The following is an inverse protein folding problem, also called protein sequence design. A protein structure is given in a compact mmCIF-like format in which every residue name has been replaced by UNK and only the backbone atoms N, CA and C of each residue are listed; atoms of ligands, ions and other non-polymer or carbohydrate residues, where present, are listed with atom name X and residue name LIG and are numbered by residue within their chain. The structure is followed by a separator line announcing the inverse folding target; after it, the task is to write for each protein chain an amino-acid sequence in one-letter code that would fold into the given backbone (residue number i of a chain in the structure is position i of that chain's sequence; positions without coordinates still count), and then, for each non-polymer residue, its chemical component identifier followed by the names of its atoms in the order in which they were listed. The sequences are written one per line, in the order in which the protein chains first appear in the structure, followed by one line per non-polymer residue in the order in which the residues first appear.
data_IF_150042341869
#
_entry.id   IF_150042341869
#
_cell.length_a   1.000
_cell.length_b   1.000
_cell.length_c   1.000
_cell.angle_alpha   90.00
_cell.angle_beta   90.00
_cell.angle_gamma   90.00
#
_symmetry.space_group_name_H-M   'P 1'
#
loop_
_entity.id
_entity.type
_entity.pdbx_description
1 polymer ?
#
# COMPACT_ATOMS: atom_id res chain seq x y z
N UNK A 1 -0.89 17.93 -19.40
CA UNK A 1 -1.99 17.79 -18.26
C UNK A 1 -1.47 17.05 -17.29
N UNK A 2 -1.98 16.81 -16.18
CA UNK A 2 -2.10 16.53 -15.21
C UNK A 2 -2.99 15.21 -14.97
N UNK A 3 -4.03 15.26 -15.51
CA UNK A 3 -4.85 13.98 -15.88
C UNK A 3 -5.13 13.69 -17.35
N UNK A 4 -4.66 12.11 -17.71
CA UNK A 4 -4.46 12.18 -18.71
C UNK A 4 -6.45 10.67 -18.92
N UNK A 5 -7.32 11.37 -19.97
CA UNK A 5 -8.13 10.12 -19.71
C UNK A 5 -8.40 9.37 -21.39
N UNK A 6 -8.89 8.18 -21.01
CA UNK A 6 -8.55 7.49 -22.29
C UNK A 6 -10.41 7.39 -22.48
N UNK A 7 -11.21 7.15 -21.83
CA UNK A 7 -12.84 7.13 -22.08
C UNK A 7 -13.52 7.45 -21.55
N UNK A 8 -15.24 7.82 -21.63
CA UNK A 8 -16.07 8.77 -20.92
C UNK A 8 -16.39 7.81 -19.12
N UNK A 9 -15.64 6.54 -19.04
CA UNK A 9 -15.71 5.89 -17.85
C UNK A 9 -14.81 6.88 -16.97
N UNK A 10 -13.05 6.92 -17.26
CA UNK A 10 -12.19 7.87 -16.86
C UNK A 10 -12.28 9.22 -16.90
N UNK A 11 -13.61 9.86 -17.56
CA UNK A 11 -13.80 11.48 -17.38
C UNK A 11 -15.15 11.16 -15.94
N UNK A 12 -15.60 10.22 -15.97
CA UNK A 12 -16.29 10.28 -14.89
C UNK A 12 -16.17 10.35 -13.60
N UNK A 13 -14.78 9.55 -13.33
CA UNK A 13 -13.85 9.51 -12.17
C UNK A 13 -13.21 10.68 -11.74
N UNK A 14 -12.70 11.51 -12.99
CA UNK A 14 -11.87 12.42 -12.89
C UNK A 14 -13.01 14.18 -12.57
N UNK A 15 -14.28 13.80 -12.75
CA UNK A 15 -15.27 14.78 -12.88
C UNK A 15 -14.94 15.87 -13.55
N UNK A 16 -16.00 17.38 -13.68
CA UNK A 16 -15.51 18.21 -14.73
C UNK A 16 -14.74 19.33 -14.10
N UNK A 17 -14.02 18.91 -13.00
CA UNK A 17 -12.86 20.42 -12.81
C UNK A 17 -11.79 19.70 -11.80
N UNK A 18 -11.04 18.22 -12.48
CA UNK A 18 -9.87 18.05 -11.77
C UNK A 18 -9.32 18.66 -10.97
N UNK A 19 -8.34 18.77 -9.84
CA UNK A 19 -7.27 19.68 -9.24
C UNK A 19 -6.24 18.57 -8.82
N UNK A 20 -4.89 19.13 -9.36
CA UNK A 20 -4.10 18.45 -8.65
C UNK A 20 -3.13 19.55 -7.38
N UNK A 21 -2.85 19.14 -6.41
CA UNK A 21 -2.26 20.38 -5.61
C UNK A 21 -0.95 19.67 -4.58
N UNK A 22 -0.24 20.21 -4.61
CA UNK A 22 0.76 20.03 -3.45
C UNK A 22 0.49 20.44 -2.23
N UNK A 23 0.21 19.20 -1.28
CA UNK A 23 -0.44 19.80 -0.12
C UNK A 23 1.18 19.45 1.04
N UNK A 24 2.08 18.83 0.82
CA UNK A 24 3.24 18.93 1.93
C UNK A 24 4.34 18.59 1.20
N UNK A 25 5.49 19.18 1.51
CA UNK A 25 7.20 18.73 0.75
C UNK A 25 7.93 18.70 1.91
N UNK A 26 8.70 17.87 1.83
CA UNK A 26 10.39 17.68 2.78
C UNK A 26 11.40 17.59 2.20
N UNK A 27 12.45 18.58 1.77
CA UNK A 27 13.29 17.89 1.33
C UNK A 27 14.92 17.25 1.88
N UNK A 28 14.57 16.71 3.07
CA UNK A 28 15.60 16.09 4.08
C UNK A 28 15.83 14.77 3.98
N UNK A 29 14.82 14.22 3.28
CA UNK A 29 14.76 12.61 3.29
C UNK A 29 13.06 12.27 2.35
N UNK A 30 13.09 11.21 2.17
CA UNK A 30 11.98 10.57 1.16
C UNK A 30 10.70 10.86 2.22
N UNK A 31 10.11 11.45 2.87
CA UNK A 31 9.11 11.24 4.14
C UNK A 31 7.88 10.50 3.81
N UNK A 32 7.70 10.53 2.43
CA UNK A 32 6.05 10.07 1.53
C UNK A 32 6.46 8.70 0.70
N UNK A 33 6.83 7.72 0.70
CA UNK A 33 6.55 6.56 0.05
C UNK A 33 5.70 5.99 0.13
N UNK A 34 5.27 5.07 1.62
CA UNK A 34 4.38 3.66 1.58
C UNK A 34 3.58 4.22 2.49
N UNK A 35 2.75 3.01 2.86
CA UNK A 35 1.59 2.84 3.89
C UNK A 35 0.36 4.16 4.02
N UNK A 36 0.92 4.88 2.99
CA UNK A 36 -0.65 6.27 2.84
C UNK A 36 -1.83 5.55 3.57
N UNK A 37 -2.32 5.92 5.06
CA UNK A 37 -3.39 5.76 5.74
C UNK A 37 -4.31 7.07 5.63
N UNK A 38 -5.23 7.20 5.77
CA UNK A 38 -6.17 7.92 5.96
C UNK A 38 -6.91 7.91 7.30
N UNK A 39 -6.78 8.15 8.36
CA UNK A 39 -7.72 8.24 9.41
C UNK A 39 -8.53 9.18 9.70
N UNK A 40 -9.96 9.20 9.19
CA UNK A 40 -11.27 10.12 9.13
C UNK A 40 -10.97 10.93 10.86
N UNK A 41 -11.18 9.87 11.63
CA UNK A 41 -11.30 10.86 13.21
C UNK A 41 -10.52 11.98 13.56
N UNK A 42 -9.22 11.69 12.88
CA UNK A 42 -7.97 12.37 13.29
C UNK A 42 -7.68 13.58 12.17
N UNK A 43 -8.97 13.54 11.45
CA UNK A 43 -8.49 13.95 9.46
C UNK A 43 -6.79 14.12 9.11
N UNK A 44 -6.22 12.97 9.35
CA UNK A 44 -4.99 13.05 9.56
C UNK A 44 -4.24 11.62 8.36
N UNK A 45 -3.31 12.17 7.67
CA UNK A 45 -2.44 10.63 6.70
C UNK A 45 -1.47 10.21 7.72
N UNK A 46 -0.82 9.16 7.64
CA UNK A 46 -0.12 8.47 8.04
C UNK A 46 0.81 7.60 6.98
N UNK A 47 2.05 7.87 7.00
CA UNK A 47 3.21 7.66 6.01
C UNK A 47 4.47 7.22 6.47
N UNK A 48 4.81 6.23 5.80
CA UNK A 48 6.19 5.70 5.72
C UNK A 48 7.15 6.64 4.46
N UNK A 49 8.37 6.27 4.95
CA UNK A 49 9.60 7.32 4.41
C UNK A 49 10.03 6.15 3.42
N UNK A 50 10.54 6.74 2.42
CA UNK A 50 11.62 5.38 1.84
C UNK A 50 12.65 5.22 2.31
N UNK A 51 13.67 4.08 2.47
CA UNK A 51 15.02 4.42 3.28
C UNK A 51 16.01 5.36 2.95
N UNK A 52 16.35 5.66 4.05
CA UNK A 52 17.00 6.96 3.89
C UNK A 52 18.13 6.35 5.19
N UNK A 53 19.29 7.22 4.92
CA UNK A 53 20.53 7.41 6.15
C UNK A 53 20.63 8.31 6.97
N UNK A 54 20.15 8.00 8.45
CA UNK A 54 20.24 8.94 9.57
C UNK A 54 21.47 9.57 10.13
N UNK A 55 21.59 10.41 9.14
CA UNK A 55 22.61 11.57 9.53
C UNK A 55 23.56 11.64 10.54
N UNK A 56 22.63 11.39 11.99
CA UNK A 56 23.37 10.99 13.20
C UNK A 56 23.74 9.70 13.60
N UNK A 57 23.57 8.71 13.00
CA UNK A 57 23.67 7.25 13.07
C UNK A 57 24.36 6.53 12.45
N UNK A 58 24.34 7.52 10.87
CA UNK A 58 24.89 6.44 9.44
C UNK A 58 24.27 5.04 9.36
N UNK A 59 22.91 5.06 9.98
CA UNK A 59 22.26 4.28 9.76
C UNK A 59 20.94 3.86 9.14
N UNK A 60 20.72 3.17 8.17
CA UNK A 60 19.48 3.21 7.55
C UNK A 60 18.02 3.01 8.55
N UNK A 61 17.30 3.85 7.82
CA UNK A 61 16.26 4.06 8.75
C UNK A 61 14.88 4.43 7.36
N UNK A 62 13.70 4.09 8.30
CA UNK A 62 12.48 4.44 8.10
C UNK A 62 12.02 5.09 8.91
N UNK A 63 11.37 6.34 8.52
CA UNK A 63 10.35 7.20 9.59
C UNK A 63 8.76 7.42 8.93
N UNK A 64 8.10 6.96 10.08
CA UNK A 64 6.49 7.11 10.37
C UNK A 64 6.50 8.40 10.39
N UNK A 65 5.60 9.03 9.81
CA UNK A 65 4.96 10.76 10.26
C UNK A 65 3.91 10.67 9.77
N UNK A 66 3.00 11.41 10.84
CA UNK A 66 1.55 11.89 10.68
C UNK A 66 1.44 13.17 10.13
N UNK A 67 0.58 13.59 8.87
CA UNK A 67 0.42 14.75 8.33
C UNK A 67 -1.31 15.25 8.61
N UNK A 68 -1.50 16.31 9.24
CA UNK A 68 -2.59 16.39 9.99
C UNK A 68 -3.07 17.64 8.56
N UNK A 69 -4.46 17.65 8.46
CA UNK A 69 -4.72 18.18 7.68
C UNK A 69 -6.35 19.10 7.97
N UNK A 70 -6.33 20.02 7.43
CA UNK A 70 -7.76 21.13 6.76
C UNK A 70 -8.59 20.00 6.32
N UNK A 71 -10.11 20.98 7.18
CA UNK A 71 -11.05 20.11 6.55
C UNK A 71 -11.29 20.49 4.77
N UNK A 72 -10.62 20.69 4.20
CA UNK A 72 -10.26 20.76 2.26
C UNK A 72 -9.47 19.73 1.75
N UNK A 73 -8.65 18.86 2.51
CA UNK A 73 -7.31 18.01 3.07
C UNK A 73 -6.31 19.07 2.61
N UNK A 74 -5.84 20.07 3.07
CA UNK A 74 -4.24 20.40 2.97
C UNK A 74 -3.44 20.45 4.22
N UNK A 75 -2.30 19.64 4.24
CA UNK A 75 -1.56 19.70 5.61
C UNK A 75 -1.45 21.20 5.96
N UNK A 76 -2.02 20.98 7.58
CA UNK A 76 -1.59 21.50 8.83
C UNK A 76 0.14 21.49 9.48
N UNK A 77 0.63 20.32 9.46
CA UNK A 77 1.56 19.84 9.89
C UNK A 77 2.20 18.65 9.80
N UNK A 78 2.93 18.38 9.70
CA UNK A 78 3.52 17.25 9.84
C UNK A 78 4.42 16.27 11.07
N UNK A 79 3.93 15.58 11.65
CA UNK A 79 4.98 15.17 13.22
C UNK A 79 5.16 13.87 12.78
N UNK A 80 6.72 13.52 13.07
CA UNK A 80 7.75 12.44 13.13
C UNK A 80 7.02 11.64 14.05
N UNK A 81 6.55 10.14 14.07
CA UNK A 81 6.28 9.32 15.07
C UNK A 81 7.78 8.32 15.61
N UNK A 82 8.24 8.17 16.66
CA UNK A 82 8.73 7.24 17.22
C UNK A 82 7.99 5.94 17.63
N UNK A 83 8.20 5.08 16.83
CA UNK A 83 7.25 3.78 16.95
C UNK A 83 8.60 2.64 16.67
N UNK A 84 9.44 2.80 17.72
CA UNK A 84 10.27 1.42 17.90
C UNK A 84 9.90 0.15 17.73
N UNK A 85 8.74 -0.28 17.90
CA UNK A 85 8.05 -1.82 17.47
C UNK A 85 7.91 -1.92 16.51
N UNK A 86 7.85 -1.16 15.47
CA UNK A 86 7.69 -0.75 13.95
C UNK A 86 8.95 -0.99 12.99
N UNK A 87 9.74 -1.85 12.76
CA UNK A 87 10.96 -1.98 12.59
C UNK A 87 10.87 -1.51 11.19
N UNK A 88 11.61 -0.95 10.35
CA UNK A 88 11.55 -0.40 9.33
C UNK A 88 9.95 -0.56 8.39
N UNK A 89 9.25 0.13 9.05
CA UNK A 89 7.67 0.01 8.47
C UNK A 89 7.83 0.32 6.91
N UNK A 90 6.97 -0.26 6.20
CA UNK A 90 6.40 -0.53 4.78
C UNK A 90 4.98 -0.07 4.51
N UNK A 91 4.28 -0.57 4.52
CA UNK A 91 2.85 -0.68 4.02
C UNK A 91 1.86 -1.00 5.23
N UNK A 92 0.71 -0.02 5.10
CA UNK A 92 -0.50 -0.13 6.43
C UNK A 92 -1.36 0.34 5.72
N UNK A 93 -2.56 -0.55 6.81
CA UNK A 93 -3.60 -0.26 6.65
C UNK A 93 -4.42 0.53 8.12
N UNK A 94 -5.73 0.84 8.12
CA UNK A 94 -6.67 1.02 9.11
C UNK A 94 -6.72 0.02 9.88
N UNK A 95 -6.78 -0.47 11.10
CA UNK A 95 -7.14 -1.45 12.13
C UNK A 95 -7.55 -1.03 13.48
N UNK A 96 -8.51 -1.08 13.44
CA UNK A 96 -9.60 -0.79 15.08
C UNK A 96 -9.26 0.46 15.25
N UNK A 97 -9.31 1.88 14.75
CA UNK A 97 -9.43 2.70 14.76
C UNK A 97 -7.59 3.50 14.94
N UNK A 98 -6.80 2.49 14.49
CA UNK A 98 -5.27 2.93 14.64
C UNK A 98 -4.58 2.82 12.93
N UNK A 99 -3.30 2.24 13.16
CA UNK A 99 -3.03 1.66 11.71
C UNK A 99 -2.28 0.76 11.79
N UNK A 100 -2.31 -0.21 11.18
CA UNK A 100 -1.38 -1.86 11.48
C UNK A 100 -0.58 -1.53 10.19
N UNK A 101 0.49 -1.61 10.63
CA UNK A 101 1.68 -1.72 9.93
C UNK A 101 2.62 -2.91 9.81
N UNK A 102 2.96 -2.82 8.52
CA UNK A 102 3.56 -4.33 7.68
C UNK A 102 5.17 -3.46 8.53
N UNK A 103 5.86 -4.10 9.23
CA UNK A 103 7.26 -4.11 10.27
C UNK A 103 8.22 -4.71 9.02
N UNK A 104 8.79 -4.89 8.04
CA UNK A 104 10.47 -5.69 7.51
C UNK A 104 11.06 -6.28 8.94
N UNK A 105 11.14 -5.56 9.99
CA UNK A 105 12.44 -6.08 11.00
C UNK A 105 13.52 -5.68 10.29
N UNK A 106 14.57 -6.06 11.05
CA UNK A 106 15.98 -6.27 10.95
C UNK A 106 16.88 -7.42 10.82
N UNK A 107 17.97 -7.22 10.55
CA UNK A 107 18.92 -8.31 11.33
C UNK A 107 18.83 -9.42 11.76
N UNK A 108 18.09 -9.10 13.21
CA UNK A 108 18.58 -9.42 14.25
C UNK A 108 17.19 -10.07 14.93
N UNK A 109 15.94 -9.07 14.05
CA UNK A 109 14.52 -9.23 15.08
C UNK A 109 14.01 -9.35 13.91
N UNK A 110 12.37 -10.12 14.00
CA UNK A 110 11.79 -10.62 13.14
C UNK A 110 10.68 -9.65 12.76
N UNK A 111 10.19 -9.54 11.17
CA UNK A 111 9.46 -8.43 11.26
C UNK A 111 8.23 -9.40 11.47
N UNK A 112 6.73 -9.04 10.67
CA UNK A 112 5.76 -8.94 10.78
C UNK A 112 4.41 -8.06 10.80
N UNK A 113 3.00 -8.27 11.62
CA UNK A 113 1.94 -6.87 11.66
C UNK A 113 1.87 -6.37 12.75
N UNK A 114 2.42 -5.00 12.79
CA UNK A 114 2.01 -4.09 14.47
C UNK A 114 1.39 -3.15 14.20
N UNK A 115 0.30 -3.52 15.25
CA UNK A 115 -1.15 -2.63 15.20
C UNK A 115 -0.45 -1.01 16.18
N UNK A 116 -0.59 -0.27 15.78
CA UNK A 116 -0.10 1.42 16.66
C UNK A 116 -1.79 2.19 16.65
N UNK A 117 -1.83 2.35 18.28
CA UNK A 117 -2.41 3.92 18.13
C UNK A 117 -2.07 5.03 17.34
N UNK A 118 -3.94 5.66 16.95
CA UNK A 118 -3.64 7.02 16.17
C UNK A 118 -2.76 8.19 16.88
N UNK A 119 -2.67 8.11 18.23
CA UNK A 119 -2.47 9.69 18.69
C UNK A 119 -1.67 8.98 20.14
N UNK A 120 -0.83 10.17 20.66
CA UNK A 120 0.33 9.43 21.54
C UNK A 120 -0.55 9.13 22.83
N UNK A 121 0.17 8.05 23.59
CA UNK A 121 2.13 7.75 22.88
C UNK A 121 2.11 6.37 21.57
N UNK A 122 1.20 6.58 21.13
CA UNK A 122 1.18 5.67 19.97
C UNK A 122 1.65 4.31 20.07
N UNK A 123 0.85 3.61 21.81
CA UNK A 123 1.22 2.58 21.56
C UNK A 123 0.87 1.48 20.44
N UNK A 124 1.75 0.27 20.79
CA UNK A 124 1.90 -0.69 19.70
C UNK A 124 2.06 -2.06 20.11
N UNK A 125 1.62 -2.64 19.15
CA UNK A 125 1.01 -4.38 19.78
C UNK A 125 1.47 -5.48 18.33
N UNK A 126 2.48 -6.10 18.57
CA UNK A 126 2.21 -7.25 17.59
C UNK A 126 1.40 -8.04 17.35
N UNK A 127 0.75 -8.20 16.03
CA UNK A 127 0.23 -9.27 16.51
C UNK A 127 0.61 -10.54 15.48
N UNK A 128 1.26 -10.74 14.47
CA UNK A 128 2.06 -11.63 14.13
C UNK A 128 3.50 -11.37 13.59
N UNK A 129 4.34 -12.52 13.98
CA UNK A 129 5.83 -12.28 13.81
C UNK A 129 6.69 -12.92 12.45
N UNK A 130 5.80 -14.59 12.51
CA UNK A 130 5.96 -16.15 11.89
C UNK A 130 5.12 -16.62 11.18
N UNK A 131 5.18 -17.12 10.22
CA UNK A 131 4.79 -18.41 9.69
C UNK A 131 4.84 -19.60 10.37
N UNK A 132 4.45 -20.18 11.45
CA UNK A 132 4.65 -21.58 12.23
C UNK A 132 5.83 -21.43 12.62
N UNK A 133 6.87 -20.37 13.14
CA UNK A 133 8.30 -20.60 13.54
C UNK A 133 9.24 -20.18 12.25
N UNK A 134 9.09 -19.75 11.07
CA UNK A 134 9.42 -19.30 9.93
C UNK A 134 9.26 -18.11 10.11
N UNK A 135 10.74 -17.28 10.24
CA UNK A 135 10.25 -15.41 10.48
C UNK A 135 9.88 -15.10 8.88
N UNK A 136 9.24 -14.06 8.19
CA UNK A 136 8.79 -13.46 7.47
C UNK A 136 9.76 -13.18 6.83
N UNK A 137 9.71 -12.82 5.57
CA UNK A 137 10.93 -12.16 4.54
C UNK A 137 10.90 -10.89 4.86
N UNK A 138 9.94 -9.85 4.45
CA UNK A 138 9.74 -8.78 4.69
C UNK A 138 8.57 -8.09 4.19
N UNK A 139 8.00 -8.18 5.37
CA UNK A 139 6.13 -7.62 4.84
C UNK A 139 6.11 -6.78 4.45
N UNK A 140 4.72 -6.41 3.49
CA UNK A 140 5.25 -5.03 2.42
C UNK A 140 3.97 -4.66 2.58
N UNK A 141 2.51 -5.30 1.92
CA UNK A 141 1.68 -4.30 1.77
C UNK A 141 0.50 -5.43 2.53
N UNK A 142 -0.44 -4.55 3.21
CA UNK A 142 -1.74 -5.11 3.91
C UNK A 142 -2.90 -4.58 3.67
N UNK A 143 -4.14 -5.54 4.02
CA UNK A 143 -5.25 -5.22 3.94
C UNK A 143 -6.39 -5.94 4.94
N UNK A 144 -7.12 -5.46 5.37
CA UNK A 144 -8.17 -6.21 6.46
C UNK A 144 -9.62 -6.36 5.41
N UNK A 145 -10.02 -7.97 5.96
CA UNK A 145 -11.28 -8.33 5.32
C UNK A 145 -12.19 -8.06 6.54
N UNK A 146 -13.24 -7.33 5.95
CA UNK A 146 -14.78 -7.25 6.57
C UNK A 146 -14.96 -8.54 7.57
N UNK A 147 -14.80 -9.48 7.17
CA UNK A 147 -14.71 -10.98 8.35
C UNK A 147 -13.75 -10.59 9.71
N UNK A 148 -12.60 -9.46 9.41
CA UNK A 148 -12.11 -9.32 10.83
C UNK A 148 -10.30 -10.05 10.13
N UNK A 149 -10.10 -10.85 9.05
CA UNK A 149 -9.33 -11.20 8.58
C UNK A 149 -8.32 -10.47 8.34
N UNK A 150 -6.96 -10.59 8.24
CA UNK A 150 -5.92 -9.87 7.90
C UNK A 150 -5.26 -9.98 6.63
N UNK A 151 -4.90 -9.74 5.48
CA UNK A 151 -4.25 -10.30 4.45
C UNK A 151 -3.11 -9.60 3.81
N UNK A 152 -2.02 -9.87 3.68
CA UNK A 152 -0.56 -9.09 3.33
C UNK A 152 -0.01 -10.00 2.86
N UNK A 153 1.19 -9.26 1.80
CA UNK A 153 2.23 -9.88 0.90
C UNK A 153 3.68 -9.86 1.66
N UNK A 154 4.50 -10.81 1.32
CA UNK A 154 5.88 -11.07 1.87
C UNK A 154 7.05 -11.20 0.78
N UNK A 155 7.46 -10.39 0.41
CA UNK A 155 8.13 -10.20 -0.65
C UNK A 155 9.79 -10.64 -0.19
N UNK A 156 10.72 -10.03 -0.66
CA UNK A 156 11.84 -10.32 -0.53
C UNK A 156 12.82 -9.09 -0.54
N UNK A 157 11.85 -8.11 -0.71
CA UNK A 157 12.73 -6.88 -0.78
C UNK A 157 14.23 -6.39 0.34
N UNK A 158 13.74 -7.00 1.93
CA UNK A 158 14.39 -6.93 2.91
C UNK A 158 16.01 -7.60 2.86
N UNK A 159 15.84 -8.33 2.03
CA UNK A 159 16.73 -9.21 1.97
C UNK A 159 17.61 -8.65 0.80
N UNK A 160 17.11 -8.18 -0.46
CA UNK A 160 17.98 -7.01 -1.47
C UNK A 160 18.34 -5.71 -0.98
N UNK A 161 17.50 -5.09 -0.33
CA UNK A 161 17.91 -3.91 0.51
C UNK A 161 19.20 -4.16 1.78
N UNK A 162 19.28 -5.06 2.25
CA UNK A 162 20.14 -5.62 3.45
C UNK A 162 19.68 -5.37 5.03
N UNK A 163 18.14 -5.03 4.65
CA UNK A 163 18.03 -5.13 6.10
C UNK A 163 16.95 -6.06 6.72
N UNK A 164 17.35 -7.50 5.86
CA UNK A 164 16.69 -8.38 7.06
C UNK A 164 18.11 -9.59 5.84
N UNK A 165 17.79 -10.83 6.89
CA UNK A 165 18.79 -11.94 6.56
C UNK A 165 17.96 -12.55 5.22
N UNK A 166 19.10 -13.66 4.64
CA UNK A 166 18.19 -14.35 3.76
C UNK A 166 16.91 -14.98 4.01
N UNK A 167 16.59 -14.78 2.82
CA UNK A 167 14.81 -15.66 2.93
C UNK A 167 14.31 -16.82 3.32
N UNK A 168 13.81 -17.22 4.23
CA UNK A 168 13.64 -18.54 4.81
C UNK A 168 12.12 -19.10 3.61
N UNK A 169 11.48 -18.24 3.56
CA UNK A 169 9.84 -17.91 2.71
C UNK A 169 10.11 -17.99 1.39
N UNK A 170 9.35 -18.83 0.58
CA UNK A 170 8.76 -18.01 -0.45
C UNK A 170 8.24 -16.77 -0.49
N UNK A 171 7.94 -15.87 -1.81
CA UNK A 171 7.31 -14.71 -1.84
C UNK A 171 5.73 -15.17 -1.97
N UNK A 172 4.93 -14.55 -1.04
CA UNK A 172 3.45 -15.68 -1.22
C UNK A 172 3.05 -14.15 -0.46
N UNK A 173 1.03 -14.10 -0.96
CA UNK A 173 0.35 -13.35 -0.10
C UNK A 173 -0.28 -14.32 0.98
N UNK A 174 -0.63 -13.97 2.36
CA UNK A 174 -0.71 -14.89 3.16
C UNK A 174 -2.52 -14.41 3.98
N UNK A 175 -2.89 -15.04 5.12
CA UNK A 175 -4.13 -14.65 5.30
C UNK A 175 -3.87 -14.78 6.43
N UNK A 176 -4.05 -14.10 7.68
CA UNK A 176 -4.13 -14.52 9.24
C UNK A 176 -5.35 -13.90 9.83
N UNK A 177 -5.84 -14.80 10.71
CA UNK A 177 -7.35 -14.67 11.44
C UNK A 177 -6.26 -14.06 13.05
N UNK A 178 -7.04 -12.57 13.36
CA UNK A 178 -6.43 -12.73 14.58
C UNK A 178 -7.46 -13.40 16.36
N UNK A 179 -8.86 -13.73 15.46
CA UNK A 179 -9.81 -14.58 16.14
C UNK A 179 -9.27 -15.97 16.80
N UNK A 180 -8.85 -16.56 15.77
CA UNK A 180 -8.52 -18.20 15.54
C UNK A 180 -6.71 -18.25 15.71
N UNK A 181 -5.97 -17.41 15.58
CA UNK A 181 -4.56 -16.98 15.33
C UNK A 181 -4.48 -18.11 14.27
N UNK A 182 -5.47 -18.65 13.42
CA UNK A 182 -5.01 -19.11 12.65
C UNK A 182 -3.74 -18.48 11.09
N UNK A 183 -3.33 -18.89 10.62
CA UNK A 183 -2.18 -17.74 9.35
C UNK A 183 -2.53 -19.44 8.23
N UNK A 184 -2.41 -18.65 7.22
CA UNK A 184 -2.27 -19.39 6.07
C UNK A 184 -1.86 -18.46 4.66
N UNK A 185 -1.04 -19.71 3.92
CA UNK A 185 -0.52 -19.07 2.47
C UNK A 185 -1.51 -19.16 1.72
N UNK A 186 -1.97 -17.69 1.04
CA UNK A 186 -3.30 -17.53 0.41
C UNK A 186 -2.95 -17.99 -1.62
N UNK A 187 -1.92 -17.43 -1.73
CA UNK A 187 -1.52 -17.62 -3.11
C UNK A 187 0.18 -17.33 -3.15
N UNK A 188 1.01 -18.25 -4.36
CA UNK A 188 2.14 -17.75 -4.67
C UNK A 188 1.97 -18.13 -5.58
N UNK A 189 3.66 -18.18 -6.52
CA UNK A 189 4.22 -17.97 -7.66
C UNK A 189 4.13 -16.53 -8.50
N UNK A 190 4.11 -15.45 -6.86
CA UNK A 190 4.71 -13.96 -7.45
C UNK A 190 5.97 -13.81 -7.32
N UNK A 191 7.17 -13.15 -8.22
CA UNK A 191 7.78 -12.42 -8.27
C UNK A 191 8.42 -12.04 -6.84
N UNK A 192 7.78 -10.92 -6.94
CA UNK A 192 7.45 -9.63 -5.81
C UNK A 192 6.30 -9.09 -5.68
N UNK A 193 5.34 -10.17 -4.43
CA UNK A 193 4.16 -9.64 -4.45
C UNK A 193 4.14 -8.01 -3.70
N UNK A 194 3.70 -7.35 -3.80
CA UNK A 194 3.69 -5.84 -3.49
C UNK A 194 2.09 -5.92 -2.68
N UNK A 195 1.44 -4.50 -3.31
CA UNK A 195 0.07 -3.77 -3.08
C UNK A 195 -0.97 -5.36 -3.06
N UNK A 196 -2.00 -5.10 -2.01
CA UNK A 196 -2.75 -6.00 -1.85
C UNK A 196 -3.96 -5.07 -1.81
N UNK A 197 -5.61 -5.60 -2.47
CA UNK A 197 -6.86 -5.06 -1.77
C UNK A 197 -8.17 -5.74 -2.16
N UNK A 198 -9.00 -5.62 -2.13
CA UNK A 198 -10.16 -5.96 -2.51
C UNK A 198 -10.96 -5.60 -3.05
N UNK A 199 -11.46 -6.05 -3.74
CA UNK A 199 -13.00 -5.46 -4.57
C UNK A 199 -13.99 -4.79 -3.61
N UNK A 200 -14.95 -3.72 -3.93
CA UNK A 200 -15.74 -3.80 -3.08
C UNK A 200 -16.57 -4.31 -2.45
N UNK A 201 -17.22 -5.74 -3.33
CA UNK A 201 -18.19 -6.91 -2.77
C UNK A 201 -16.93 -7.73 -1.85
N UNK A 202 -15.91 -7.67 -1.80
CA UNK A 202 -14.87 -8.69 -1.30
C UNK A 202 -14.94 -9.88 -1.95
N UNK A 203 -15.32 -10.04 -3.06
CA UNK A 203 -15.24 -11.51 -4.15
C UNK A 203 -13.84 -11.34 -4.55
N UNK A 204 -13.21 -10.48 -5.27
CA UNK A 204 -11.69 -10.74 -5.76
C UNK A 204 -10.76 -9.67 -5.07
N UNK A 205 -9.67 -10.62 -5.23
CA UNK A 205 -8.12 -9.96 -4.84
C UNK A 205 -7.85 -9.73 -5.66
N UNK A 206 -7.30 -8.55 -5.88
CA UNK A 206 -6.09 -8.29 -6.66
C UNK A 206 -4.62 -7.52 -5.85
N UNK A 207 -3.37 -8.50 -6.20
CA UNK A 207 -2.28 -8.13 -5.95
C UNK A 207 -1.01 -7.59 -7.01
N UNK A 208 -0.78 -7.10 -6.47
CA UNK A 208 0.52 -5.97 -7.74
C UNK A 208 1.76 -6.93 -7.70
N UNK A 209 2.36 -6.92 -8.44
CA UNK A 209 3.76 -8.28 -8.76
C UNK A 209 4.83 -6.86 -9.35
N UNK A 210 5.71 -6.70 -8.39
CA UNK A 210 6.56 -5.69 -8.78
C UNK A 210 7.87 -6.17 -9.39
N UNK A 211 8.13 -7.81 -9.71
CA UNK A 211 9.47 -8.35 -10.25
C UNK A 211 10.17 -7.68 -11.55
N UNK A 212 9.50 -6.50 -11.97
CA UNK A 212 10.59 -6.13 -12.86
C UNK A 212 11.83 -5.40 -12.10
N UNK A 213 11.59 -4.37 -11.01
CA UNK A 213 12.41 -4.03 -10.02
C UNK A 213 12.72 -4.67 -8.91
N UNK A 214 14.02 -4.87 -8.86
CA UNK A 214 14.63 -5.46 -7.28
C UNK A 214 15.06 -4.78 -6.54
N UNK A 215 15.17 -4.64 -4.88
CA UNK A 215 15.32 -4.03 -3.94
C UNK A 215 16.99 -3.52 -4.18
N UNK A 216 17.42 -3.70 -4.81
CA UNK A 216 18.75 -3.15 -5.27
C UNK A 216 18.86 -2.23 -6.41
N UNK A 217 17.77 -1.77 -7.02
CA UNK A 217 17.81 -0.73 -7.93
C UNK A 217 17.38 -1.77 -8.96
N UNK A 218 17.90 -2.69 -9.91
CA UNK A 218 18.36 -3.45 -10.96
C UNK A 218 17.01 -3.35 -11.22
N UNK A 219 16.78 -3.82 -12.53
CA UNK A 219 15.56 -3.86 -13.69
C UNK A 219 15.77 -5.30 -14.45
N UNK A 220 14.57 -5.74 -15.38
CA UNK A 220 14.39 -6.93 -15.94
C UNK A 220 12.86 -6.92 -16.56
N UNK A 221 13.36 -6.80 -17.74
CA UNK A 221 12.14 -6.20 -18.79
C UNK A 221 11.18 -7.81 -19.26
N UNK A 222 11.91 -8.58 -19.12
CA UNK A 222 11.30 -10.33 -18.87
C UNK A 222 10.34 -10.23 -17.54
N UNK A 223 10.38 -9.82 -16.40
CA UNK A 223 9.84 -10.06 -15.48
C UNK A 223 8.71 -9.04 -15.52
N UNK A 224 7.70 -9.31 -13.74
CA UNK A 224 6.25 -8.63 -14.15
C UNK A 224 6.38 -7.80 -13.62
N UNK A 225 5.49 -6.28 -14.44
CA UNK A 225 5.05 -5.39 -14.00
C UNK A 225 3.39 -5.29 -13.70
N UNK A 226 3.26 -6.65 -12.94
CA UNK A 226 1.72 -7.04 -13.47
C UNK A 226 0.73 -6.94 -12.37
N UNK A 227 -0.72 -6.53 -12.25
CA UNK A 227 -1.70 -6.78 -11.47
C UNK A 227 -2.34 -8.37 -11.83
N UNK A 228 -2.81 -8.77 -10.84
CA UNK A 228 -2.85 -9.93 -11.10
C UNK A 228 -4.24 -9.99 -10.01
N UNK A 229 -5.39 -10.78 -10.21
CA UNK A 229 -6.67 -10.74 -9.90
C UNK A 229 -7.11 -12.21 -9.27
N UNK A 230 -7.87 -12.96 -8.76
CA UNK A 230 -8.11 -13.69 -7.82
C UNK A 230 -9.47 -13.65 -7.41
N UNK A 231 -10.24 -14.72 -7.60
CA UNK A 231 -11.39 -14.35 -7.02
C UNK A 231 -11.62 -15.74 -5.51
N UNK A 232 -12.05 -15.39 -4.26
CA UNK A 232 -12.56 -15.69 -3.45
C UNK A 232 -13.14 -17.11 -3.43
N UNK A 233 -13.13 -18.50 -3.62
CA UNK A 233 -13.83 -19.20 -3.40
C UNK A 233 -14.08 -19.81 -1.86
N UNK A 234 -15.18 -20.70 -1.77
CA UNK A 234 -15.17 -21.16 -0.04
C UNK A 234 -14.84 -23.25 -0.86
N UNK A 235 -13.68 -23.70 -0.13
CA UNK A 235 -13.98 -24.96 -0.38
C UNK A 235 -13.45 -25.40 1.01
N UNK A 236 -14.51 -26.77 1.93
CA UNK A 236 -14.38 -27.28 2.89
C UNK A 236 -14.89 -26.10 4.13
N UNK A 237 -15.25 -24.95 4.01
CA UNK A 237 -15.75 -24.14 5.27
C UNK A 237 -14.67 -22.72 4.58
N UNK A 238 -13.52 -23.02 4.09
CA UNK A 238 -12.53 -22.11 4.15
C UNK A 238 -12.27 -21.14 2.99
N UNK A 239 -11.75 -20.01 2.91
CA UNK A 239 -11.70 -19.18 1.65
C UNK A 239 -10.73 -19.70 1.32
N UNK A 240 -10.54 -19.36 -0.47
CA UNK A 240 -9.22 -20.01 -1.18
C UNK A 240 -9.31 -18.82 -2.11
N UNK A 241 -8.06 -18.59 -2.94
CA UNK A 241 -7.73 -17.75 -3.84
C UNK A 241 -8.03 -18.59 -4.82
N UNK A 242 -8.53 -18.26 -6.02
CA UNK A 242 -9.17 -19.49 -7.30
C UNK A 242 -8.81 -18.72 -8.73
N UNK A 243 -8.85 -19.20 -9.47
CA UNK A 243 -8.63 -18.30 -11.19
C UNK A 243 -7.83 -17.39 -11.27
N UNK A 244 -6.58 -17.60 -11.03
CA UNK A 244 -5.28 -16.79 -10.83
C UNK A 244 -5.37 -16.52 -12.37
N UNK A 245 -5.12 -15.18 -12.38
CA UNK A 245 -6.01 -14.11 -13.98
C UNK A 245 -4.74 -13.19 -13.97
N UNK A 246 -4.00 -12.68 -14.88
CA UNK A 246 -3.50 -11.40 -15.31
C UNK A 246 -4.55 -10.10 -15.48
N UNK A 247 -4.80 -9.15 -14.25
CA UNK A 247 -5.74 -8.15 -14.69
C UNK A 247 -5.02 -7.08 -15.39
N UNK A 248 -4.01 -6.16 -15.61
CA UNK A 248 -3.31 -5.53 -15.83
C UNK A 248 -1.84 -5.37 -15.50
N UNK A 249 -1.34 -4.67 -16.69
CA UNK A 249 0.14 -4.31 -16.75
C UNK A 249 0.21 -2.76 -16.58
N UNK A 250 1.09 -2.18 -15.82
CA UNK A 250 1.83 -0.78 -16.09
C UNK A 250 2.33 -0.61 -17.24
N UNK A 251 2.25 0.18 -17.91
CA UNK A 251 3.40 0.75 -19.53
C UNK A 251 4.33 1.70 -18.68
N UNK A 252 4.56 2.11 -17.60
CA UNK A 252 5.66 3.28 -16.76
C UNK A 252 6.00 2.26 -15.52
N UNK A 253 6.97 1.92 -15.28
CA UNK A 253 7.55 0.98 -13.98
C UNK A 253 6.93 -0.12 -13.97
N UNK A 254 6.32 0.02 -12.35
CA UNK A 254 5.62 -1.15 -12.14
C UNK A 254 4.04 -0.50 -11.34
N UNK A 255 2.42 -1.31 -11.08
CA UNK A 255 2.17 -1.09 -9.66
C UNK A 255 2.51 -1.59 -8.70
N UNK A 256 2.78 -0.95 -7.55
CA UNK A 256 2.39 -0.77 -7.11
C UNK A 256 2.16 -0.89 -5.41
N UNK A 257 1.42 -0.09 -4.52
CA UNK A 257 0.23 0.44 -4.06
C UNK A 257 -0.74 0.42 -5.04
N UNK A 258 -1.69 -0.54 -4.34
CA UNK A 258 -2.85 -0.49 -5.13
C UNK A 258 -4.16 -0.65 -4.25
N UNK A 259 -5.34 -0.11 -4.78
CA UNK A 259 -6.46 0.24 -3.92
C UNK A 259 -7.44 0.44 -5.07
N UNK A 260 -8.79 0.03 -4.61
CA UNK A 260 -10.28 -0.08 -5.37
C UNK A 260 -11.31 0.89 -5.09
N UNK A 261 -11.96 1.72 -6.03
CA UNK A 261 -13.12 2.58 -5.28
C UNK A 261 -14.36 1.83 -5.43
N UNK A 262 -15.17 2.56 -4.99
CA UNK A 262 -16.87 1.86 -4.49
C UNK A 262 -17.79 1.27 -5.90
N UNK A 263 -16.85 1.76 -6.76
CA UNK A 263 -17.39 1.61 -8.66
C UNK A 263 -16.81 -0.14 -8.56
N UNK A 264 -15.64 -0.49 -8.44
CA UNK A 264 -14.81 -1.28 -8.58
C UNK A 264 -13.79 -1.10 -9.34
N UNK A 265 -13.52 -0.01 -9.82
CA UNK A 265 -11.96 0.77 -10.76
C UNK A 265 -11.32 0.59 -9.60
N UNK A 266 -9.77 -0.25 -9.90
CA UNK A 266 -8.41 -0.03 -9.64
C UNK A 266 -7.35 0.49 -10.34
N UNK A 267 -6.76 1.31 -8.51
CA UNK A 267 -6.09 1.95 -8.35
C UNK A 267 -4.54 1.83 -8.45
N UNK A 268 -3.56 2.15 -9.19
CA UNK A 268 -2.36 1.70 -8.35
C UNK A 268 -1.22 2.70 -8.84
N UNK A 269 -0.32 2.47 -7.46
CA UNK A 269 0.85 3.87 -7.73
C UNK A 269 1.65 3.05 -9.17
N UNK A 270 1.96 4.10 -10.02
CA UNK A 270 3.10 3.67 -11.48
C UNK A 270 4.38 4.63 -11.17
N UNK A 271 5.35 4.30 -11.87
CA UNK A 271 6.22 5.31 -12.66
C UNK A 271 5.86 6.12 -12.98
N UNK A 272 4.58 6.50 -13.92
CA UNK A 272 4.19 8.32 -14.09
C UNK A 272 3.30 8.74 -13.01
N UNK A 273 3.12 8.08 -12.18
CA UNK A 273 1.71 8.58 -11.37
C UNK A 273 0.84 7.79 -10.75
N UNK A 274 -0.38 8.12 -10.59
CA UNK A 274 -1.65 6.93 -10.13
C UNK A 274 -2.59 6.40 -12.09
N UNK A 275 -2.42 5.59 -11.94
CA UNK A 275 -3.32 4.66 -12.96
C UNK A 275 -4.40 4.15 -12.65
N UNK A 276 -5.24 4.18 -13.21
CA UNK A 276 -6.37 3.88 -13.08
C UNK A 276 -7.45 2.67 -14.38
N UNK A 277 -7.98 1.62 -14.16
CA UNK A 277 -8.21 0.52 -14.53
C UNK A 277 -9.90 0.48 -14.22
N UNK A 278 -10.47 -0.03 -15.03
CA UNK A 278 -11.83 -0.56 -14.43
C UNK A 278 -12.21 -2.02 -13.68
N UNK A 279 -13.22 -2.39 -13.34
CA UNK A 279 -13.01 -3.86 -13.14
C UNK A 279 -12.84 -4.32 -14.16
N UNK A 280 -12.82 -4.46 -15.41
CA UNK A 280 -12.61 -5.54 -16.58
C UNK A 280 -10.64 -5.35 -16.65
N UNK A 281 -9.74 -4.48 -16.04
CA UNK A 281 -8.61 -4.20 -16.29
C UNK A 281 -8.27 -3.40 -17.74
N UNK A 282 -9.41 -2.89 -18.35
CA UNK A 282 -9.14 -1.62 -19.33
C UNK A 282 -8.55 -0.26 -18.44
N UNK A 283 -7.49 0.05 -19.03
CA UNK A 283 -7.00 1.31 -18.51
C UNK A 283 -7.99 2.77 -18.93
N UNK A 284 -8.39 3.32 -17.89
CA UNK A 284 -9.47 4.26 -17.73
C UNK A 284 -8.60 5.83 -17.89
N UNK A 285 -8.19 5.98 -16.75
CA UNK A 285 -7.24 7.46 -16.98
C UNK A 285 -5.85 6.98 -15.88
N UNK A 286 -5.17 8.33 -15.95
CA UNK A 286 -4.08 8.11 -15.53
C UNK A 286 -3.99 9.72 -14.64
N UNK A 287 -3.31 10.23 -13.00
CA UNK A 287 -3.19 11.04 -12.54
C UNK A 287 -1.39 11.17 -12.52
N UNK A 288 -0.70 11.91 -13.60
CA UNK A 288 0.36 12.14 -14.20
C UNK A 288 1.35 12.47 -12.97
N UNK A 289 2.27 12.01 -12.33
CA UNK A 289 2.93 12.91 -11.61
C UNK A 289 4.58 12.62 -11.91
N UNK A 290 5.86 13.62 -11.97
CA UNK A 290 6.79 13.12 -12.09
C UNK A 290 7.58 12.34 -11.00
N UNK A 291 8.39 11.24 -11.48
CA UNK A 291 8.91 10.71 -10.58
C UNK A 291 8.00 9.14 -9.96
N UNK A 292 6.75 9.44 -10.26
CA UNK A 292 5.87 8.49 -10.27
C UNK A 292 5.14 8.40 -8.85
N UNK A 293 4.21 7.67 -8.14
CA UNK A 293 4.10 6.65 -7.25
C UNK A 293 3.99 6.18 -6.64
N UNK A 294 4.49 5.74 -5.34
CA UNK A 294 4.42 4.26 -4.75
C UNK A 294 3.37 3.87 -4.04
N UNK A 295 2.72 4.85 -2.99
CA UNK A 295 1.30 4.24 -2.55
C UNK A 295 0.51 5.79 -2.45
N UNK A 296 -0.59 5.48 -1.64
CA UNK A 296 -2.04 6.16 -2.09
C UNK A 296 -2.97 6.05 -1.01
N UNK A 297 -3.80 6.83 -0.68
CA UNK A 297 -4.77 6.62 -0.08
C UNK A 297 -6.46 7.00 -0.54
N UNK A 298 -7.37 7.11 -0.24
CA UNK A 298 -8.57 7.85 -0.83
C UNK A 298 -8.90 8.69 0.79
N UNK A 299 -8.76 9.97 0.56
CA UNK A 299 -9.87 10.60 1.77
C UNK A 299 -11.01 10.86 1.48
N UNK A 300 -11.94 11.78 2.69
CA UNK A 300 -13.26 12.23 2.03
C UNK A 300 -13.59 13.02 0.66
N UNK A 301 -14.68 12.97 0.11
CA UNK A 301 -14.85 13.82 -1.16
C UNK A 301 -14.29 13.94 -2.00
N UNK A 302 -14.11 12.83 -2.35
CA UNK A 302 -13.18 12.06 -3.65
C UNK A 302 -11.57 12.84 -3.82
N UNK A 303 -10.82 13.00 -2.28
CA UNK A 303 -9.75 12.83 -2.00
C UNK A 303 -8.95 12.06 -2.54
N UNK A 304 -7.99 12.02 -3.18
CA UNK A 304 -6.56 11.00 -3.71
C UNK A 304 -5.46 11.47 -2.85
N UNK A 305 -4.72 11.39 -1.95
CA UNK A 305 -3.70 11.56 -1.38
C UNK A 305 -2.51 10.76 -2.02
N UNK A 306 -1.77 11.32 -2.49
CA UNK A 306 -0.73 10.06 -3.20
C UNK A 306 1.01 10.49 -2.81
N UNK A 307 1.75 9.69 -2.67
CA UNK A 307 2.98 9.42 -1.85
C UNK A 307 3.93 9.39 -3.10
N UNK A 308 4.75 10.57 -3.46
CA UNK A 308 5.70 10.80 -4.37
C UNK A 308 6.85 11.23 -3.69
N UNK A 309 7.66 10.19 -2.80
CA UNK A 309 9.33 10.41 -2.19
C UNK A 309 9.59 11.58 -1.17
N UNK A 310 9.55 12.86 -1.82
CA UNK A 310 9.27 13.86 -0.78
C UNK A 310 8.36 14.99 -0.82
N UNK A 311 7.46 14.21 -1.63
CA UNK A 311 6.00 15.26 -1.94
C UNK A 311 4.83 14.13 -1.32
N UNK A 312 3.92 14.74 -1.04
CA UNK A 312 2.77 14.36 -0.86
C UNK A 312 1.94 15.44 -1.67
N UNK A 313 1.02 14.74 -2.62
CA UNK A 313 0.03 15.52 -3.56
C UNK A 313 -1.27 14.70 -3.08
N UNK A 314 -2.13 15.98 -3.51
CA UNK A 314 -3.53 15.31 -3.34
C UNK A 314 -4.24 16.00 -4.42
N UNK A 315 -5.26 15.12 -5.54
CA UNK A 315 -6.04 15.11 -6.48
C UNK A 315 -7.43 15.23 -5.49
N UNK A 316 -8.31 16.34 -6.70
CA UNK A 316 -9.53 15.87 -6.68
C UNK A 316 -9.94 15.23 -7.31
N UNK A 317 -11.08 14.27 -7.15
CA UNK A 317 -11.66 13.20 -8.02
C UNK A 317 -12.82 14.28 -8.31
N UNK A 318 -14.24 13.53 -8.94
CA UNK A 318 -15.60 13.67 -8.46
C UNK A 318 -16.17 13.35 -7.14
N UNK A 319 -16.63 13.98 -6.75
CA UNK A 319 -16.72 14.13 -5.22
C UNK A 319 -17.55 13.00 -4.89
N UNK A 320 -18.38 12.14 -5.73
CA UNK A 320 -18.87 11.35 -5.55
C UNK A 320 -18.14 9.76 -5.54
N UNK A 321 -16.65 9.69 -5.91
CA UNK A 321 -15.53 8.91 -5.86
C UNK A 321 -15.48 8.21 -4.62
N UNK A 322 -15.06 7.30 -4.31
CA UNK A 322 -15.15 6.90 -3.02
C UNK A 322 -14.38 5.37 -2.65
N UNK A 323 -13.33 5.09 -1.81
CA UNK A 323 -12.38 4.21 -1.49
C UNK A 323 -13.28 3.33 -1.15
N UNK A 324 -12.74 1.95 -1.46
CA UNK A 324 -13.74 0.81 -0.89
C UNK A 324 -13.85 0.46 0.18
N UNK A 325 -12.73 0.55 0.47
CA UNK A 325 -11.83 0.07 2.00
C UNK A 325 -12.97 0.90 3.49
N UNK A 326 -13.01 2.07 3.17
CA UNK A 326 -13.35 3.47 3.93
C UNK A 326 -14.89 3.77 3.56
N UNK A 327 -15.41 3.53 2.77
CA UNK A 327 -16.32 4.20 2.22
C UNK A 327 -15.85 5.36 1.98
N UNK A 328 -15.22 6.31 1.57
CA UNK A 328 -15.17 7.66 1.63
C UNK A 328 -14.81 8.41 0.63
#
# INVERSE_FOLDING_TARGET
MAFKIYNEAGKAIFGDSPKLDLIHENHEYPFAHEAGVFIPEENALFVTSNQFEDTKSGKKKIQISKVKLSADGVALGCEEIDAPAVLMANGGVNYKGGVLFCSQGSMDSPGGLVSMEPIPPYRCSTLISSFHGRDFNSVNDVVVHSDGSIWFTDPIYGFEQGIRPRPKLPSQAYRYDPSSESIRAMADGFGRPNGICFSPDEKIVYVTDTDWIHGDGTTDDTRASHIYAFDIGVYSGQPFLINRRLFAMADVGIPDGIKCDTNGNVYSGCGDGVNIWSAGGVLLGKILIEGGVANFCFGAYGHLFMLNEFKVWRAQLGSDVKGALLNI
#
